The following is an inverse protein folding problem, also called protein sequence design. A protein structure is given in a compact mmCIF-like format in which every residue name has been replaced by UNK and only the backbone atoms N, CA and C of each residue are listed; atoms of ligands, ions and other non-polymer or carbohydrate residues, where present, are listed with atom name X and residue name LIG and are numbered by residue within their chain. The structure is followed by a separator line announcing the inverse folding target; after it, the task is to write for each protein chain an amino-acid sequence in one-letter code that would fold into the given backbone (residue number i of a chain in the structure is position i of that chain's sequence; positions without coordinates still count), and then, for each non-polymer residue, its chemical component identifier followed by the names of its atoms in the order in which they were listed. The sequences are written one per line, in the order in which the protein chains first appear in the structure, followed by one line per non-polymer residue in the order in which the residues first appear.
data_IF_842420974352
#
_entry.id   IF_842420974352
#
_cell.length_a   1.000
_cell.length_b   1.000
_cell.length_c   1.000
_cell.angle_alpha   90.00
_cell.angle_beta   90.00
_cell.angle_gamma   90.00
#
_symmetry.space_group_name_H-M   'P 1'
#
loop_
_entity.id
_entity.type
_entity.pdbx_description
1 polymer ?
#
# COMPACT_ATOMS: atom_id res chain seq x y z
N UNK A 1 20.12 31.43 -3.29
CA UNK A 1 18.72 30.79 -3.75
C UNK A 1 18.55 29.37 -2.86
N UNK A 2 17.45 29.91 -1.68
CA UNK A 2 17.58 28.88 -0.41
C UNK A 2 16.60 27.42 -1.41
N UNK A 3 17.14 26.28 -0.88
CA UNK A 3 16.26 25.12 -1.40
C UNK A 3 15.42 25.16 -0.51
N UNK A 4 14.25 24.78 -0.55
CA UNK A 4 12.71 24.89 0.17
C UNK A 4 12.88 23.13 1.30
N UNK A 5 13.61 23.34 2.35
CA UNK A 5 13.60 22.50 3.53
C UNK A 5 11.79 22.14 3.57
N UNK A 6 11.70 20.95 3.17
CA UNK A 6 10.19 20.36 4.09
C UNK A 6 10.26 19.27 4.89
N UNK A 7 9.42 18.84 5.70
CA UNK A 7 9.66 18.52 7.31
C UNK A 7 10.15 16.95 6.70
N UNK A 8 11.65 16.42 7.80
CA UNK A 8 11.37 15.23 8.03
C UNK A 8 10.62 14.00 8.42
N UNK A 9 10.23 13.44 8.14
CA UNK A 9 9.43 12.18 8.46
C UNK A 9 9.58 11.87 9.86
N UNK A 10 7.94 12.43 10.47
CA UNK A 10 7.94 12.42 12.28
C UNK A 10 7.73 10.86 12.49
N UNK A 11 8.50 10.39 13.23
CA UNK A 11 8.29 9.37 14.09
C UNK A 11 6.38 9.20 14.36
N UNK A 12 5.66 7.91 13.91
CA UNK A 12 4.64 7.99 14.93
C UNK A 12 4.27 8.11 16.11
N UNK A 13 3.80 9.29 16.56
CA UNK A 13 2.93 9.41 17.91
C UNK A 13 2.16 8.78 17.88
N UNK A 14 2.27 7.93 19.07
CA UNK A 14 1.14 7.33 19.87
C UNK A 14 -0.07 8.13 20.34
N UNK A 15 -1.08 8.35 19.37
CA UNK A 15 -2.40 8.98 19.81
C UNK A 15 -3.33 8.50 19.05
N UNK A 16 -4.00 8.38 19.52
CA UNK A 16 -5.47 7.70 19.20
C UNK A 16 -6.35 8.72 18.78
N UNK A 17 -6.46 8.55 17.00
CA UNK A 17 -7.63 8.73 16.55
C UNK A 17 -7.32 8.54 15.12
N UNK A 18 -7.55 7.71 14.71
CA UNK A 18 -7.77 7.59 12.81
C UNK A 18 -8.52 8.44 12.31
N UNK A 19 -8.24 9.99 12.16
CA UNK A 19 -8.92 10.46 11.11
C UNK A 19 -8.07 10.56 10.15
N UNK A 20 -8.44 10.06 8.72
CA UNK A 20 -8.35 10.33 7.70
C UNK A 20 -8.53 11.58 7.17
N UNK A 21 -7.57 12.65 7.11
CA UNK A 21 -8.02 14.10 6.45
C UNK A 21 -7.86 14.23 4.81
N UNK A 22 -8.64 14.67 4.57
CA UNK A 22 -8.99 14.54 2.82
C UNK A 22 -8.14 16.22 2.38
N UNK A 23 -8.39 17.34 3.47
CA UNK A 23 -8.09 18.38 2.98
C UNK A 23 -6.33 18.61 2.32
N UNK A 24 -5.36 17.61 2.50
CA UNK A 24 -4.46 17.36 2.10
C UNK A 24 -4.09 16.75 0.73
N UNK A 25 -5.26 16.12 0.37
CA UNK A 25 -4.85 15.24 -0.76
C UNK A 25 -5.68 15.79 -1.85
N UNK A 26 -5.67 16.55 -2.72
CA UNK A 26 -6.55 17.28 -3.44
C UNK A 26 -5.77 17.82 -4.53
N UNK A 27 -4.41 17.36 -4.82
CA UNK A 27 -3.32 17.53 -6.28
C UNK A 27 -2.71 16.47 -6.66
N UNK A 28 -2.74 15.73 -6.66
CA UNK A 28 -1.69 14.50 -6.77
C UNK A 28 -2.29 13.37 -8.21
N UNK A 29 -1.80 13.57 -8.82
CA UNK A 29 -1.89 12.52 -10.29
C UNK A 29 -1.45 11.07 -10.08
N UNK A 30 -0.90 10.75 -8.99
CA UNK A 30 -0.48 9.28 -8.75
C UNK A 30 -1.86 8.94 -7.80
N UNK A 31 -3.13 9.57 -7.04
CA UNK A 31 -3.73 8.91 -6.02
C UNK A 31 -5.36 8.68 -6.94
N UNK A 32 -5.44 7.09 -6.44
CA UNK A 32 -6.40 6.99 -6.96
C UNK A 32 -7.55 6.79 -5.81
N UNK A 33 -8.23 7.56 -5.69
CA UNK A 33 -9.57 7.25 -4.30
C UNK A 33 -10.81 6.31 -5.29
N UNK A 34 -11.28 5.05 -4.35
CA UNK A 34 -12.27 4.38 -5.29
C UNK A 34 -13.52 4.06 -3.91
N UNK A 35 -14.60 4.29 -3.97
CA UNK A 35 -15.49 3.84 -3.16
C UNK A 35 -16.67 2.69 -3.23
N UNK A 36 -16.43 2.08 -2.00
CA UNK A 36 -17.08 0.96 -1.88
C UNK A 36 -18.26 1.06 -2.78
N UNK A 37 -18.94 -0.27 -3.58
CA UNK A 37 -20.26 -0.02 -4.40
C UNK A 37 -21.04 -0.31 -3.18
N UNK A 38 -22.25 0.64 -3.51
CA UNK A 38 -23.36 0.31 -2.16
C UNK A 38 -24.35 -1.18 -2.12
N UNK A 39 -23.74 -1.99 -1.69
CA UNK A 39 -24.43 -3.52 -1.51
C UNK A 39 -24.62 -3.06 -0.19
N UNK A 40 -25.94 -3.63 -0.28
CA UNK A 40 -27.11 -3.25 1.28
C UNK A 40 -26.39 -4.77 2.18
N UNK A 41 -25.48 -5.31 2.54
CA UNK A 41 -24.92 -6.02 3.11
C UNK A 41 -23.50 -5.23 3.44
N UNK A 42 -23.63 -4.94 5.14
CA UNK A 42 -22.47 -4.26 6.14
C UNK A 42 -21.26 -5.04 6.13
N UNK A 43 -19.75 -4.96 5.11
CA UNK A 43 -19.00 -5.86 4.79
C UNK A 43 -18.13 -6.23 6.12
N UNK A 44 -18.46 -5.74 7.36
CA UNK A 44 -18.05 -5.94 8.36
C UNK A 44 -18.62 -7.02 9.45
N UNK A 45 -19.90 -7.81 8.91
CA UNK A 45 -20.64 -8.93 9.19
C UNK A 45 -20.01 -10.15 8.72
N UNK A 46 -19.44 -10.27 7.63
CA UNK A 46 -18.56 -11.28 7.09
C UNK A 46 -17.06 -11.16 7.37
N UNK A 47 -16.53 -10.38 7.95
CA UNK A 47 -15.13 -10.04 7.99
C UNK A 47 -15.17 -10.52 9.50
N UNK A 48 -16.14 -10.57 10.61
CA UNK A 48 -16.51 -10.40 12.44
C UNK A 48 -16.13 -12.41 12.36
N UNK A 49 -16.79 -12.52 11.15
CA UNK A 49 -16.91 -14.94 10.89
C UNK A 49 -15.43 -14.78 10.93
N UNK A 50 -14.83 -14.30 10.18
CA UNK A 50 -13.46 -14.50 9.45
C UNK A 50 -12.34 -14.16 10.85
N UNK A 51 -12.81 -12.88 11.48
CA UNK A 51 -12.29 -13.12 12.84
C UNK A 51 -11.63 -14.38 13.98
N UNK A 52 -12.94 -14.36 14.42
CA UNK A 52 -13.37 -15.58 15.17
C UNK A 52 -12.52 -16.66 14.69
N UNK A 53 -12.50 -17.33 13.59
CA UNK A 53 -11.74 -18.54 13.50
C UNK A 53 -10.45 -17.73 13.83
N UNK A 54 -9.18 -16.70 13.59
CA UNK A 54 -8.41 -16.82 13.14
C UNK A 54 -7.96 -16.40 14.92
N UNK A 55 -8.50 -16.10 15.68
CA UNK A 55 -8.16 -15.32 17.11
C UNK A 55 -7.66 -16.93 17.84
N UNK A 56 -7.69 -18.63 17.14
CA UNK A 56 -7.06 -18.96 17.67
C UNK A 56 -5.76 -19.79 17.32
N UNK A 57 -5.17 -19.07 16.47
CA UNK A 57 -3.76 -19.43 15.65
C UNK A 57 -2.93 -17.85 15.82
N UNK A 58 -2.65 -17.70 16.31
CA UNK A 58 -1.61 -16.37 16.76
C UNK A 58 -0.04 -17.06 16.75
N UNK A 59 -0.21 -18.13 17.44
CA UNK A 59 0.94 -18.86 17.77
C UNK A 59 1.98 -19.50 17.04
N UNK A 60 1.88 -19.67 15.60
CA UNK A 60 2.71 -20.28 14.60
C UNK A 60 2.93 -19.06 13.10
N UNK A 61 3.13 -17.43 13.49
CA UNK A 61 3.67 -16.71 12.68
C UNK A 61 4.77 -16.43 12.82
N UNK A 62 5.72 -16.57 11.51
CA UNK A 62 6.87 -16.05 11.39
C UNK A 62 7.36 -14.84 11.69
N UNK A 63 8.68 -14.34 12.01
CA UNK A 63 8.98 -12.95 13.12
C UNK A 63 8.95 -12.13 11.76
N UNK A 64 8.98 -12.67 10.33
CA UNK A 64 8.66 -11.27 9.11
C UNK A 64 7.39 -11.17 9.01
N UNK A 65 6.04 -11.78 9.81
CA UNK A 65 5.39 -11.26 9.50
C UNK A 65 4.69 -10.98 11.02
N UNK A 66 5.13 -11.22 12.11
CA UNK A 66 5.45 -10.85 13.14
C UNK A 66 5.58 -9.11 13.01
N UNK A 67 6.66 -8.79 12.50
CA UNK A 67 7.13 -7.56 12.19
C UNK A 67 6.46 -6.24 11.48
N UNK A 68 5.90 -7.43 10.45
CA UNK A 68 5.15 -6.62 9.89
C UNK A 68 3.55 -6.14 10.26
N UNK A 69 2.87 -6.61 11.09
CA UNK A 69 1.98 -6.46 11.90
C UNK A 69 2.42 -5.17 12.96
N UNK A 70 3.81 -5.25 13.71
CA UNK A 70 4.32 -4.24 14.37
C UNK A 70 4.37 -2.93 14.02
N UNK A 71 4.26 -2.48 12.58
CA UNK A 71 4.60 -1.57 12.05
C UNK A 71 3.12 -0.36 12.07
N UNK A 72 2.31 -1.51 11.82
CA UNK A 72 0.63 -0.90 11.80
C UNK A 72 0.68 -0.41 13.24
N UNK A 73 -0.16 1.34 13.22
CA UNK A 73 -0.61 1.81 14.54
C UNK A 73 -1.31 0.77 15.41
N UNK A 74 -2.16 -0.29 14.31
CA UNK A 74 -2.85 -0.90 15.27
C UNK A 74 -2.59 -2.63 14.86
N UNK A 75 -1.89 -3.32 15.75
CA UNK A 75 -2.01 -4.54 15.70
C UNK A 75 -2.91 -5.36 15.05
N UNK A 76 -4.23 -5.37 15.57
CA UNK A 76 -5.20 -6.16 15.68
C UNK A 76 -5.99 -5.70 14.29
N UNK A 77 -5.78 -4.32 13.78
CA UNK A 77 -6.20 -3.89 12.57
C UNK A 77 -5.60 -4.72 11.61
N UNK A 78 -4.56 -4.41 11.67
CA UNK A 78 -3.21 -4.94 10.42
C UNK A 78 -3.23 -6.78 10.40
N UNK A 79 -3.92 -7.22 11.73
CA UNK A 79 -4.46 -8.75 11.50
C UNK A 79 -5.63 -9.30 11.15
N UNK A 80 -6.70 -7.87 10.63
CA UNK A 80 -8.08 -7.81 10.33
C UNK A 80 -7.75 -7.62 9.06
N UNK A 81 -6.91 -6.40 8.65
CA UNK A 81 -6.52 -6.53 6.68
C UNK A 81 -6.02 -7.37 6.03
N UNK A 82 -5.48 -8.02 6.70
CA UNK A 82 -4.34 -9.37 6.26
C UNK A 82 -5.62 -10.53 6.00
N UNK A 83 -6.52 -10.60 6.62
CA UNK A 83 -7.35 -11.83 6.66
C UNK A 83 -8.51 -11.48 5.62
N UNK A 84 -9.29 -9.94 5.56
CA UNK A 84 -9.79 -9.60 4.76
C UNK A 84 -9.03 -9.23 3.59
N UNK A 85 -7.64 -9.35 2.83
CA UNK A 85 -7.05 -9.53 1.99
C UNK A 85 -7.02 -11.01 1.24
N UNK A 86 -6.54 -11.71 2.31
CA UNK A 86 -6.57 -13.31 2.16
C UNK A 86 -8.06 -13.77 1.63
N UNK A 87 -8.98 -13.03 1.99
CA UNK A 87 -10.50 -13.33 1.64
C UNK A 87 -10.38 -13.60 0.24
N UNK A 88 -10.38 -11.66 -0.02
CA UNK A 88 -10.55 -11.66 -1.15
C UNK A 88 -9.44 -11.99 -2.47
N UNK A 89 -8.30 -12.21 -1.84
CA UNK A 89 -7.83 -13.02 -2.78
C UNK A 89 -8.01 -14.40 -3.14
N UNK A 90 -8.74 -14.87 -2.54
CA UNK A 90 -9.28 -16.36 -2.35
C UNK A 90 -10.67 -16.42 -3.60
N UNK A 91 -11.41 -15.29 -3.35
CA UNK A 91 -12.64 -14.81 -3.93
C UNK A 91 -12.29 -14.78 -5.18
N UNK A 92 -11.34 -13.88 -5.62
CA UNK A 92 -11.18 -13.33 -7.24
C UNK A 92 -10.35 -13.97 -7.73
N UNK A 93 -10.00 -15.86 -7.13
CA UNK A 93 -8.85 -16.33 -7.95
C UNK A 93 -7.57 -16.03 -8.12
N UNK A 94 -6.91 -15.05 -7.41
CA UNK A 94 -5.27 -15.01 -7.36
C UNK A 94 -5.12 -13.65 -7.75
N UNK A 95 -3.73 -13.31 -7.43
CA UNK A 95 -3.26 -11.91 -7.34
C UNK A 95 -3.29 -10.66 -9.42
N UNK A 96 -3.28 -11.74 -9.81
CA UNK A 96 -3.48 -11.05 -11.45
C UNK A 96 -4.96 -10.74 -11.52
N UNK A 97 -5.21 -11.98 -11.09
CA UNK A 97 -7.45 -11.84 -11.27
C UNK A 97 -7.49 -10.23 -10.55
N UNK A 98 -7.55 -10.31 -9.48
CA UNK A 98 -7.48 -8.95 -8.50
C UNK A 98 -7.00 -8.08 -8.95
N UNK A 99 -5.79 -7.82 -9.25
CA UNK A 99 -5.19 -6.38 -9.78
C UNK A 99 -6.05 -6.24 -10.55
N UNK A 100 -6.31 -6.99 -12.13
CA UNK A 100 -7.70 -6.92 -13.14
C UNK A 100 -8.53 -5.64 -12.54
N UNK A 101 -8.73 -6.12 -11.95
CA UNK A 101 -10.36 -5.95 -10.94
C UNK A 101 -10.24 -4.65 -10.38
N UNK A 102 -9.12 -4.75 -9.68
CA UNK A 102 -8.68 -3.45 -8.89
C UNK A 102 -8.39 -2.56 -9.33
N UNK A 103 -7.73 -1.97 -10.92
CA UNK A 103 -7.17 -1.11 -11.47
C UNK A 103 -7.15 -0.88 -13.08
N UNK A 104 -7.78 -1.53 -13.65
CA UNK A 104 -8.22 -2.27 -14.83
C UNK A 104 -7.30 -2.25 -15.85
N UNK A 105 -7.12 -3.66 -16.64
CA UNK A 105 -5.90 -3.63 -17.08
C UNK A 105 -5.84 -2.89 -18.43
N UNK A 106 -4.27 -2.59 -18.64
CA UNK A 106 -3.77 -1.76 -19.77
C UNK A 106 -3.41 -2.93 -20.81
N UNK A 107 -3.50 -2.11 -22.42
CA UNK A 107 -3.61 -3.48 -23.37
C UNK A 107 -1.98 -4.11 -23.20
N UNK A 108 -1.60 -5.15 -23.15
CA UNK A 108 -0.52 -6.02 -23.02
C UNK A 108 0.07 -6.27 -21.82
N UNK A 109 -0.51 -5.63 -20.71
CA UNK A 109 -0.14 -5.38 -18.86
C UNK A 109 -0.13 -7.43 -18.29
N UNK A 110 0.94 -7.10 -18.12
CA UNK A 110 1.11 -8.55 -17.06
C UNK A 110 1.46 -8.15 -16.04
N UNK A 111 0.52 -8.44 -14.86
CA UNK A 111 1.48 -8.63 -13.19
C UNK A 111 2.47 -9.58 -13.21
N UNK A 112 3.94 -9.09 -12.61
CA UNK A 112 5.04 -9.24 -12.83
C UNK A 112 5.34 -9.96 -10.87
N UNK A 113 4.85 -9.18 -10.08
CA UNK A 113 4.68 -9.66 -8.35
C UNK A 113 3.81 -8.70 -7.56
N UNK A 114 3.90 -9.26 -6.39
CA UNK A 114 2.59 -8.49 -5.59
C UNK A 114 3.42 -8.39 -4.30
N UNK A 115 3.66 -8.11 -3.37
CA UNK A 115 4.08 -8.03 -1.92
C UNK A 115 3.55 -6.61 -0.62
N UNK A 116 3.61 -7.37 0.24
CA UNK A 116 2.68 -7.43 1.58
C UNK A 116 3.89 -5.95 1.88
N UNK A 117 3.17 -4.74 2.31
CA UNK A 117 3.56 -3.59 2.61
C UNK A 117 2.90 -2.42 3.39
N UNK A 118 3.68 -1.89 3.67
CA UNK A 118 2.41 -0.24 4.07
C UNK A 118 2.69 0.64 3.36
N UNK A 119 2.14 1.72 2.99
CA UNK A 119 2.41 2.66 2.30
C UNK A 119 2.46 4.25 3.40
N UNK A 120 3.21 4.76 3.33
CA UNK A 120 3.60 6.34 4.76
C UNK A 120 2.91 7.16 3.83
N UNK A 121 1.86 7.15 5.08
CA UNK A 121 0.69 9.11 4.72
C UNK A 121 1.27 9.38 5.50
N UNK A 122 0.54 11.35 5.44
CA UNK A 122 0.04 12.15 6.56
C UNK A 122 -0.12 11.33 7.59
N UNK A 123 -1.41 10.52 7.49
CA UNK A 123 -2.30 9.52 8.63
C UNK A 123 -1.57 9.09 9.13
N UNK A 124 -0.71 8.39 8.91
CA UNK A 124 0.36 7.52 9.37
C UNK A 124 0.19 6.22 7.94
N UNK A 125 1.10 5.18 8.66
CA UNK A 125 1.26 3.73 7.66
C UNK A 125 -0.01 3.12 7.26
N UNK A 126 -0.25 2.90 5.93
CA UNK A 126 -1.49 2.19 5.20
C UNK A 126 -1.01 0.79 5.00
N UNK A 127 -1.78 -0.38 5.46
CA UNK A 127 -1.74 -1.54 5.04
C UNK A 127 -2.07 -1.71 4.05
N UNK A 128 -1.26 -2.48 2.92
CA UNK A 128 -1.63 -2.91 1.57
C UNK A 128 -1.06 -3.80 0.33
N UNK A 129 -1.02 -3.70 -0.25
CA UNK A 129 -0.47 -4.99 -1.10
C UNK A 129 0.16 -4.32 -2.41
N UNK A 130 1.40 -3.88 -2.87
CA UNK A 130 1.99 -3.78 -3.87
C UNK A 130 2.17 -4.43 -5.15
N UNK A 131 2.04 -4.29 -6.23
CA UNK A 131 2.16 -4.47 -7.36
C UNK A 131 2.46 -3.79 -8.48
N UNK A 132 3.64 -5.02 -9.08
CA UNK A 132 4.58 -4.25 -10.14
C UNK A 132 4.12 -5.55 -11.00
N UNK A 133 3.43 -4.73 -12.14
CA UNK A 133 3.26 -4.95 -13.82
C UNK A 133 4.74 -4.64 -14.77
N UNK A 134 4.45 -4.77 -15.79
CA UNK A 134 5.29 -4.90 -16.75
C UNK A 134 4.96 -3.33 -17.15
N UNK A 135 4.24 -2.77 -17.01
CA UNK A 135 3.81 -0.85 -16.99
C UNK A 135 3.95 -0.33 -16.48
N UNK A 136 3.72 -0.28 -14.86
CA UNK A 136 3.33 0.59 -13.46
C UNK A 136 3.37 -0.23 -12.30
N UNK A 137 3.75 0.59 -11.52
CA UNK A 137 3.54 0.04 -9.95
C UNK A 137 2.28 0.97 -9.68
N UNK A 138 1.68 -0.36 -9.02
CA UNK A 138 0.22 -0.03 -8.00
C UNK A 138 0.35 -0.45 -6.87
N UNK A 139 -0.50 0.58 -5.94
CA UNK A 139 -0.55 0.11 -4.61
C UNK A 139 -2.10 0.34 -4.04
N UNK A 140 -2.51 -0.42 -3.79
CA UNK A 140 -3.85 -0.86 -3.35
C UNK A 140 -4.38 -1.05 -1.39
N UNK A 141 -4.78 -0.33 -0.80
CA UNK A 141 -4.89 -0.94 0.60
C UNK A 141 -5.80 -1.70 0.60
N UNK A 142 -5.37 -2.99 1.88
CA UNK A 142 -5.90 -4.30 2.10
C UNK A 142 -7.59 -4.23 2.26
N UNK A 143 -7.87 -3.17 3.23
CA UNK A 143 -9.04 -3.03 3.64
C UNK A 143 -9.78 -1.22 3.29
N UNK A 144 -11.15 -1.01 3.16
CA UNK A 144 -11.52 -0.08 2.91
C UNK A 144 -11.44 1.43 3.74
N UNK A 145 -10.33 2.54 4.14
CA UNK A 145 -10.30 3.60 4.77
C UNK A 145 -11.91 4.34 4.82
N UNK A 146 -11.96 4.43 6.34
CA UNK A 146 -13.32 5.33 6.29
C UNK A 146 -12.90 6.84 6.52
N UNK A 147 -13.89 7.26 5.84
CA UNK A 147 -14.09 8.55 5.88
C UNK A 147 -15.09 9.22 6.33
N UNK A 148 -14.92 10.85 6.88
CA UNK A 148 -16.03 11.25 7.41
C UNK A 148 -16.47 12.81 6.58
N UNK A 149 -17.08 12.61 5.33
CA UNK A 149 -17.68 13.90 4.80
C UNK A 149 -18.71 14.46 6.04
N UNK A 150 -18.18 16.01 5.98
CA UNK A 150 -18.47 16.92 6.53
C UNK A 150 -20.13 17.14 6.48
N UNK A 151 -21.25 17.41 7.29
CA UNK A 151 -21.47 16.77 8.56
C UNK A 151 -22.16 15.39 8.26
N UNK A 152 -21.23 14.15 9.08
CA UNK A 152 -21.65 12.93 9.06
C UNK A 152 -22.21 11.51 8.23
N UNK A 153 -21.56 12.01 7.11
CA UNK A 153 -21.78 10.82 6.13
C UNK A 153 -20.26 10.05 5.82
N UNK A 154 -20.62 8.48 6.65
CA UNK A 154 -19.16 8.04 6.30
C UNK A 154 -19.43 7.23 4.86
N UNK A 155 -17.87 7.57 4.04
CA UNK A 155 -17.87 6.81 2.74
C UNK A 155 -16.79 5.61 3.42
N UNK A 156 -16.16 4.67 2.74
CA UNK A 156 -15.33 3.54 2.73
C UNK A 156 -14.88 3.66 1.32
N UNK A 157 -13.47 3.57 1.39
CA UNK A 157 -12.77 4.28 0.20
C UNK A 157 -11.40 3.37 0.03
N UNK A 158 -10.62 2.53 -0.40
CA UNK A 158 -9.56 2.30 -0.74
C UNK A 158 -8.14 3.30 -1.46
N UNK A 159 -7.32 2.87 -0.65
CA UNK A 159 -6.41 4.12 -0.80
C UNK A 159 -5.78 3.55 -2.11
N UNK A 160 -5.53 4.28 -3.35
CA UNK A 160 -4.75 3.87 -3.94
C UNK A 160 -3.35 4.62 -4.41
N UNK A 161 -2.49 4.00 -4.82
CA UNK A 161 -0.92 4.76 -5.95
C UNK A 161 -1.15 4.09 -6.89
N UNK A 162 -0.77 4.60 -8.33
CA UNK A 162 -0.72 4.09 -9.66
C UNK A 162 0.46 4.74 -10.39
N UNK A 163 1.95 4.65 -10.34
CA UNK A 163 2.92 4.75 -10.68
C UNK A 163 3.55 4.38 -12.32
N UNK A 164 3.51 4.87 -13.90
CA UNK A 164 3.55 3.97 -14.75
C UNK A 164 5.07 4.51 -14.74
N UNK A 165 5.76 3.05 -14.87
CA UNK A 165 6.95 2.83 -15.12
C UNK A 165 7.95 3.79 -15.48
N UNK A 166 7.30 4.69 -16.90
CA UNK A 166 8.12 5.99 -17.87
C UNK A 166 8.02 6.77 -16.68
N UNK A 167 6.96 7.04 -15.32
CA UNK A 167 7.21 8.32 -14.37
C UNK A 167 8.19 7.94 -13.52
N UNK A 168 8.55 6.76 -12.99
CA UNK A 168 9.70 6.61 -12.41
C UNK A 168 10.86 6.75 -12.44
N UNK A 169 11.67 7.41 -11.34
CA UNK A 169 12.62 7.79 -11.51
C UNK A 169 13.26 7.09 -10.54
N UNK A 170 13.49 7.15 -9.36
CA UNK A 170 14.58 6.02 -8.59
C UNK A 170 13.19 4.99 -7.90
N UNK A 171 14.75 4.08 -7.30
CA UNK A 171 13.72 2.57 -6.45
C UNK A 171 15.26 3.25 -5.30
N UNK A 172 15.41 3.57 -4.04
CA UNK A 172 16.24 3.64 -3.26
C UNK A 172 16.19 3.16 -2.02
N UNK A 173 16.87 2.22 -1.67
CA UNK A 173 17.01 1.33 -0.15
C UNK A 173 17.24 2.31 1.03
N UNK A 174 16.43 2.49 2.05
CA UNK A 174 16.70 3.41 3.12
C UNK A 174 16.31 2.14 4.73
N UNK A 175 16.86 2.82 5.44
CA UNK A 175 16.61 2.10 7.13
C UNK A 175 16.64 3.14 7.98
N UNK A 176 15.54 2.91 8.97
CA UNK A 176 15.61 4.00 10.06
C UNK A 176 17.16 3.58 11.05
N UNK A 177 17.31 4.63 11.29
CA UNK A 177 18.70 5.03 11.77
C UNK A 177 19.22 4.54 13.36
N UNK A 178 18.10 4.80 14.03
CA UNK A 178 17.82 4.53 15.13
C UNK A 178 17.64 2.54 15.41
N UNK A 179 16.80 2.39 14.37
CA UNK A 179 16.47 0.50 14.44
C UNK A 179 16.93 0.33 12.70
N UNK A 180 18.02 -0.51 12.45
CA UNK A 180 18.44 -1.04 11.16
C UNK A 180 17.28 -2.77 9.94
N UNK A 181 16.80 -2.59 11.65
CA UNK A 181 15.62 -3.84 11.48
C UNK A 181 14.23 -3.38 10.79
N UNK A 182 14.07 -1.97 10.84
CA UNK A 182 13.16 -1.07 10.08
C UNK A 182 13.47 -0.59 8.54
N UNK A 183 13.57 -1.37 7.34
CA UNK A 183 14.12 -1.18 6.25
C UNK A 183 12.51 -0.36 5.33
N UNK A 184 13.10 0.46 4.73
CA UNK A 184 12.23 1.22 3.70
C UNK A 184 12.61 1.52 2.48
N UNK A 185 11.70 1.42 1.34
CA UNK A 185 11.70 1.45 0.11
C UNK A 185 11.77 2.66 -0.22
N UNK A 186 12.23 3.77 -0.67
CA UNK A 186 11.51 5.13 -1.03
C UNK A 186 11.53 5.27 -3.00
N UNK A 187 10.46 5.73 -3.41
CA UNK A 187 10.45 5.79 -4.52
C UNK A 187 10.11 7.00 -5.16
N UNK A 188 10.97 7.98 -6.06
CA UNK A 188 10.68 9.15 -6.57
C UNK A 188 10.23 8.63 -8.19
N UNK A 189 9.15 9.68 -8.00
CA UNK A 189 8.73 10.26 -9.59
C UNK A 189 9.59 11.03 -10.52
N UNK A 190 9.81 11.31 -11.79
CA UNK A 190 10.51 12.28 -12.50
C UNK A 190 10.09 13.75 -12.02
N UNK A 191 8.68 14.16 -12.18
CA UNK A 191 8.05 15.54 -11.42
C UNK A 191 8.08 15.79 -10.15
N UNK A 192 8.71 14.48 -9.16
CA UNK A 192 9.21 14.59 -8.23
C UNK A 192 8.16 14.38 -6.70
N UNK A 193 7.00 13.46 -7.04
CA UNK A 193 6.25 12.95 -5.99
C UNK A 193 7.14 11.85 -5.31
N UNK A 194 7.32 11.59 -4.07
CA UNK A 194 8.29 10.83 -3.60
C UNK A 194 7.16 9.62 -2.62
N UNK A 195 7.27 8.51 -2.81
CA UNK A 195 6.55 7.37 -1.82
C UNK A 195 7.55 6.87 -1.16
N UNK A 196 7.15 6.54 0.43
CA UNK A 196 7.43 5.77 1.47
C UNK A 196 7.06 4.45 1.72
N UNK A 197 7.43 3.25 1.31
CA UNK A 197 7.06 1.94 1.51
C UNK A 197 7.69 1.38 2.56
N UNK A 198 7.11 0.57 3.59
CA UNK A 198 7.49 0.07 5.18
C UNK A 198 6.91 -1.20 5.20
N UNK A 199 7.75 -1.59 6.16
CA UNK A 199 7.48 -2.68 6.86
C UNK A 199 6.73 -3.92 5.89
N UNK A 200 7.36 -4.73 4.30
CA UNK A 200 7.53 -5.43 3.57
C UNK A 200 7.70 -6.81 4.14
N UNK A 201 6.94 -7.87 3.70
CA UNK A 201 7.11 -9.41 4.58
C UNK A 201 8.44 -9.93 3.75
N UNK A 202 8.49 -9.37 2.61
CA UNK A 202 9.84 -9.70 1.53
C UNK A 202 10.63 -8.70 1.11
N UNK A 203 11.13 -8.04 1.77
CA UNK A 203 11.81 -6.82 1.25
C UNK A 203 12.89 -6.85 0.28
N UNK A 204 13.58 -8.02 0.48
CA UNK A 204 14.92 -8.06 -0.45
C UNK A 204 14.30 -8.40 -2.03
N UNK A 205 13.50 -9.37 -1.99
CA UNK A 205 12.53 -9.74 -3.45
C UNK A 205 11.89 -8.48 -3.73
N UNK A 206 11.21 -7.70 -3.14
CA UNK A 206 10.44 -6.23 -3.36
C UNK A 206 11.57 -5.51 -3.88
N UNK A 207 12.06 -5.15 -3.43
CA UNK A 207 13.26 -4.59 -4.10
C UNK A 207 13.96 -5.02 -4.96
N UNK A 208 14.23 -5.67 -4.88
CA UNK A 208 15.13 -6.58 -6.45
C UNK A 208 13.87 -6.49 -7.28
N UNK A 209 12.22 -6.96 -7.38
CA UNK A 209 11.78 -6.78 -8.27
C UNK A 209 11.45 -5.17 -8.76
N UNK A 210 11.40 -4.47 -7.94
CA UNK A 210 11.36 -2.96 -8.41
C UNK A 210 12.41 -2.47 -9.37
N UNK A 211 13.42 -2.67 -8.87
CA UNK A 211 14.57 -2.17 -9.79
C UNK A 211 14.78 -2.66 -11.07
N UNK A 212 14.58 -4.43 -11.03
CA UNK A 212 14.59 -4.82 -12.13
C UNK A 212 13.50 -4.00 -13.18
N UNK A 213 11.78 -3.62 -12.52
CA UNK A 213 10.88 -3.36 -13.28
C UNK A 213 11.07 -1.86 -13.90
N UNK A 214 12.31 -1.11 -13.37
CA UNK A 214 12.80 0.29 -13.27
C UNK A 214 13.83 0.31 -14.62
N UNK A 215 14.71 -0.68 -14.25
CA UNK A 215 15.74 -1.10 -15.53
C UNK A 215 15.00 -1.69 -16.88
N UNK A 216 14.37 -2.15 -16.55
CA UNK A 216 13.58 -2.72 -18.17
C UNK A 216 12.56 -1.27 -18.42
N UNK A 217 12.03 -0.57 -17.72
CA UNK A 217 11.53 0.65 -18.35
C UNK A 217 12.42 1.58 -19.25
N UNK A 218 13.35 1.60 -18.45
CA UNK A 218 14.56 2.52 -18.98
C UNK A 218 15.08 1.82 -20.41
N UNK A 219 15.58 0.75 -20.43
CA UNK A 219 15.86 0.32 -21.52
C UNK A 219 15.05 0.09 -22.99
N UNK A 220 13.33 0.34 -22.40
CA UNK A 220 12.67 0.14 -23.74
C UNK A 220 12.37 2.06 -24.08
N UNK A 221 12.88 3.00 -23.20
CA UNK A 221 12.85 3.87 -23.90
C UNK A 221 14.14 4.09 -24.37
N UNK A 222 15.12 3.71 -24.36
CA UNK A 222 16.57 4.21 -25.27
C UNK A 222 16.38 3.49 -26.24
N UNK A 223 15.41 2.53 -26.66
CA UNK A 223 15.46 1.88 -27.79
C UNK A 223 14.45 2.63 -28.95
N UNK A 224 13.87 4.09 -28.74
CA UNK A 224 12.95 4.86 -29.32
C UNK A 224 13.40 5.85 -29.20
#
# INVERSE_FOLDING_TARGET
MAKPVLPHPQHPSSSSNNQFNMASHNNSPYLSISPVPSSGSRPMGTLCNALNRCARKAEALADDFWNHLRVSPSITDAAVARIAQGTKLLAEGGHDRLFRQTFQILPGEKLLHSYVCYLSTSSGPVIGTLYISNKRIAFCSDYPLCYYDAPGYQHWMYYKVVIELDKLATVDPSANRLNPSEKYIHMITRDGYEFWFMGFISYDKALKSLNEALQHSCRTLSLF
#
